data_IF_181848046408
#
_entry.id   IF_181848046408
#
_cell.length_a   1.000
_cell.length_b   1.000
_cell.length_c   1.000
_cell.angle_alpha   90.00
_cell.angle_beta   90.00
_cell.angle_gamma   90.00
#
_symmetry.space_group_name_H-M   'P 1'
#
loop_
_entity.id
_entity.type
_entity.pdbx_description
1 polymer ?
#
# COMPACT_ATOMS: atom_id res chain seq x y z
N UNK A 1 -15.02 16.25 -12.97
CA UNK A 1 -15.41 15.21 -12.21
C UNK A 1 -14.70 13.67 -13.19
N UNK A 2 -13.83 13.42 -12.16
CA UNK A 2 -13.06 12.51 -13.10
C UNK A 2 -13.92 11.21 -13.00
N UNK A 3 -14.03 10.32 -13.38
CA UNK A 3 -14.57 9.13 -13.37
C UNK A 3 -13.46 8.25 -12.59
N UNK A 4 -14.58 7.65 -11.33
CA UNK A 4 -13.91 6.58 -10.55
C UNK A 4 -13.43 5.12 -10.96
N UNK A 5 -12.16 5.36 -11.49
CA UNK A 5 -11.61 4.33 -12.54
C UNK A 5 -11.83 2.65 -11.94
N UNK A 6 -11.94 2.09 -12.27
CA UNK A 6 -12.66 0.63 -12.04
C UNK A 6 -10.83 -0.01 -10.80
N UNK A 7 -11.42 -0.24 -9.69
CA UNK A 7 -10.42 -1.05 -8.65
C UNK A 7 -9.21 -1.87 -9.94
N UNK A 8 -8.31 -1.94 -9.53
CA UNK A 8 -7.31 -3.22 -10.13
C UNK A 8 -7.52 -3.95 -9.93
N UNK A 9 -6.99 -5.51 -10.71
CA UNK A 9 -7.36 -6.59 -9.56
C UNK A 9 -6.40 -6.40 -8.34
N UNK A 10 -6.60 -7.11 -7.12
CA UNK A 10 -5.81 -7.11 -5.81
C UNK A 10 -4.32 -7.25 -6.27
N UNK A 11 -4.17 -8.47 -7.25
CA UNK A 11 -2.79 -9.23 -7.47
C UNK A 11 -2.29 -7.95 -8.23
N UNK A 12 -2.48 -7.65 -9.60
CA UNK A 12 -1.65 -6.28 -10.26
C UNK A 12 -1.06 -5.18 -9.33
N UNK A 13 -2.30 -4.69 -8.69
CA UNK A 13 -1.99 -3.45 -7.13
C UNK A 13 -1.08 -4.09 -6.56
N UNK A 14 -0.66 -5.12 -6.26
CA UNK A 14 0.70 -5.96 -5.54
C UNK A 14 1.80 -6.33 -6.17
N UNK A 15 1.40 -5.94 -7.50
CA UNK A 15 2.97 -6.06 -8.11
C UNK A 15 3.22 -4.97 -8.44
N UNK A 16 2.83 -3.95 -8.60
CA UNK A 16 3.04 -3.18 -8.68
C UNK A 16 3.89 -1.92 -7.39
N UNK A 17 2.82 -2.07 -6.35
CA UNK A 17 3.05 -1.71 -5.12
C UNK A 17 4.40 -2.44 -4.60
N UNK A 18 4.56 -3.14 -5.11
CA UNK A 18 6.14 -4.32 -4.65
C UNK A 18 7.32 -3.69 -5.56
N UNK A 19 7.03 -3.67 -7.00
CA UNK A 19 7.98 -3.15 -7.65
C UNK A 19 8.21 -1.29 -7.51
N UNK A 20 7.41 -0.54 -6.73
CA UNK A 20 7.29 0.35 -6.42
C UNK A 20 8.50 0.73 -5.33
N UNK A 21 7.66 -0.10 -4.44
CA UNK A 21 8.92 0.00 -3.12
C UNK A 21 10.14 -0.73 -3.32
N UNK A 22 10.19 -1.76 -3.64
CA UNK A 22 12.05 -2.06 -3.71
C UNK A 22 12.59 -1.29 -4.97
N UNK A 23 12.46 -0.50 -5.50
CA UNK A 23 13.04 -0.03 -6.37
C UNK A 23 13.29 1.88 -6.05
N UNK A 24 12.01 2.51 -5.24
CA UNK A 24 12.29 3.61 -4.97
C UNK A 24 12.42 4.03 -3.56
N UNK A 25 11.45 2.78 -2.50
CA UNK A 25 11.25 2.97 -1.26
C UNK A 25 12.08 2.38 -0.42
N UNK A 26 11.95 1.46 -0.82
CA UNK A 26 13.22 0.31 0.19
C UNK A 26 14.29 1.07 0.61
N UNK A 27 15.62 1.52 -0.20
CA UNK A 27 16.60 2.18 -0.80
C UNK A 27 16.78 3.39 0.56
N UNK A 28 15.04 3.92 0.62
CA UNK A 28 15.13 5.10 1.31
C UNK A 28 14.85 5.20 3.16
N UNK A 29 13.71 3.65 3.22
CA UNK A 29 13.24 3.33 4.63
C UNK A 29 13.77 2.49 5.26
N UNK A 30 14.54 1.54 4.32
CA UNK A 30 15.11 0.43 5.52
C UNK A 30 16.16 0.96 6.32
N UNK A 31 17.32 2.25 5.70
CA UNK A 31 18.33 2.34 6.64
C UNK A 31 17.75 3.29 8.07
N UNK A 32 16.85 3.97 8.02
CA UNK A 32 16.30 4.88 9.32
C UNK A 32 14.63 3.89 10.11
N UNK A 33 13.87 3.43 8.77
CA UNK A 33 12.39 3.44 9.54
C UNK A 33 12.21 1.53 9.25
N UNK A 34 12.86 0.77 10.01
CA UNK A 34 12.95 -0.33 9.95
C UNK A 34 12.38 -0.98 10.72
N UNK A 35 11.05 -1.56 10.03
CA UNK A 35 10.01 -2.28 11.15
C UNK A 35 8.54 -1.51 10.89
N UNK A 36 8.39 -0.25 10.28
CA UNK A 36 7.48 0.86 9.92
C UNK A 36 6.54 0.10 8.98
N UNK A 37 5.23 0.79 8.59
CA UNK A 37 4.76 0.55 7.37
C UNK A 37 4.40 2.11 6.26
N UNK A 38 4.68 1.30 5.31
CA UNK A 38 4.38 1.97 4.01
C UNK A 38 2.79 1.96 3.49
N UNK A 39 2.43 3.19 2.82
CA UNK A 39 1.34 2.80 2.12
C UNK A 39 2.02 3.69 1.01
N UNK A 40 0.96 2.93 -0.28
CA UNK A 40 1.77 3.14 -1.32
C UNK A 40 0.21 3.15 -2.10
N UNK A 41 -0.23 4.49 -3.00
CA UNK A 41 -1.22 4.56 -4.08
C UNK A 41 -0.67 4.05 -5.66
N UNK A 42 -0.57 3.08 -6.36
CA UNK A 42 -0.06 2.01 -7.19
C UNK A 42 0.04 3.12 -8.25
N UNK A 43 -1.37 4.20 -8.29
CA UNK A 43 -1.84 4.62 -9.56
C UNK A 43 -0.91 6.03 -9.62
N UNK A 44 -0.65 6.71 -8.17
CA UNK A 44 -0.13 7.80 -8.52
C UNK A 44 1.29 7.57 -8.25
N UNK A 45 1.52 6.68 -7.95
CA UNK A 45 2.86 6.16 -7.16
C UNK A 45 3.62 7.11 -5.70
N UNK A 46 2.39 7.52 -4.83
CA UNK A 46 2.73 8.32 -3.78
C UNK A 46 2.65 7.78 -2.66
N UNK A 47 3.61 7.97 -1.43
CA UNK A 47 3.44 7.00 -0.69
C UNK A 47 3.49 7.37 0.50
N UNK A 48 3.28 6.93 1.67
CA UNK A 48 3.57 7.42 2.98
C UNK A 48 3.85 6.35 4.39
N UNK A 49 4.89 7.05 5.02
CA UNK A 49 5.12 5.88 6.14
C UNK A 49 4.62 6.53 7.35
N UNK A 50 4.66 5.50 8.23
CA UNK A 50 4.85 5.75 9.47
C UNK A 50 4.59 4.50 10.43
N UNK A 51 4.90 4.52 11.54
CA UNK A 51 5.07 3.72 12.83
C UNK A 51 3.49 2.30 12.78
N UNK A 52 2.28 2.92 12.60
CA UNK A 52 1.36 2.10 11.98
C UNK A 52 0.85 2.10 10.73
N UNK A 53 0.02 0.67 11.03
CA UNK A 53 -0.32 0.87 9.18
C UNK A 53 -1.70 1.46 9.21
N UNK A 54 -2.70 1.88 10.15
CA UNK A 54 -3.54 3.02 10.38
C UNK A 54 -3.12 4.58 9.90
N UNK A 55 -2.34 4.74 10.43
CA UNK A 55 -1.44 6.19 10.42
C UNK A 55 -0.92 6.44 9.29
N UNK A 56 -0.16 5.59 8.10
CA UNK A 56 0.68 5.64 7.04
C UNK A 56 -0.71 5.50 5.68
N UNK A 57 -1.75 4.85 6.32
CA UNK A 57 -2.73 4.82 5.05
C UNK A 57 -3.70 6.29 5.19
N UNK A 58 -3.57 6.58 6.41
CA UNK A 58 -4.20 7.72 6.11
C UNK A 58 -3.96 8.97 5.94
N UNK A 59 -2.24 9.09 6.31
CA UNK A 59 -1.90 9.79 5.57
C UNK A 59 -1.54 9.86 4.09
N UNK A 60 -1.67 8.37 3.37
CA UNK A 60 -1.86 8.78 2.17
C UNK A 60 -2.84 9.30 1.79
N UNK A 61 -4.29 8.37 2.25
CA UNK A 61 -5.42 9.55 2.02
C UNK A 61 -5.52 10.90 2.20
N UNK A 62 -4.50 11.39 2.84
CA UNK A 62 -5.03 12.99 3.20
C UNK A 62 -3.85 13.41 2.40
N UNK A 63 -2.79 12.78 1.20
CA UNK A 63 -2.46 13.27 0.41
C UNK A 63 -2.88 13.34 -0.71
N UNK A 64 -3.70 11.65 -1.01
CA UNK A 64 -4.00 11.43 -2.02
C UNK A 64 -5.58 10.96 -1.89
N UNK A 65 -6.46 11.83 -1.32
CA UNK A 65 -7.77 11.05 -1.48
C UNK A 65 -8.91 10.51 -2.54
N UNK A 66 -8.27 10.73 -3.67
CA UNK A 66 -8.42 10.02 -5.11
C UNK A 66 -7.75 8.48 -4.90
N UNK A 67 -7.23 8.10 -4.05
CA UNK A 67 -6.22 6.97 -3.92
C UNK A 67 -7.20 5.46 -3.54
N UNK A 68 -7.95 4.97 -4.95
CA UNK A 68 -8.42 3.38 -4.62
C UNK A 68 -7.45 2.35 -4.95
N UNK A 69 -6.60 2.55 -5.54
CA UNK A 69 -5.43 1.32 -5.31
C UNK A 69 -4.12 1.52 -4.66
N UNK A 70 -4.78 1.16 -3.03
CA UNK A 70 -3.62 1.44 -2.38
C UNK A 70 -3.31 0.00 -1.78
N UNK A 71 -1.76 -0.05 -1.84
CA UNK A 71 -0.79 -0.97 -1.87
C UNK A 71 -0.10 -1.03 -0.09
N UNK A 72 -0.20 -1.83 0.94
CA UNK A 72 0.74 -1.43 1.73
C UNK A 72 1.42 -2.42 2.45
N UNK A 73 2.73 -2.76 3.19
CA UNK A 73 3.85 -3.45 3.51
C UNK A 73 4.70 -2.76 4.83
N UNK A 74 5.08 -3.63 5.33
CA UNK A 74 6.01 -3.30 6.63
C UNK A 74 7.58 -3.39 6.05
N UNK A 75 7.82 -2.34 6.17
CA UNK A 75 9.67 -2.15 6.15
C UNK A 75 10.57 -3.30 7.11
N UNK A 76 11.54 -3.64 5.97
CA UNK A 76 12.38 -4.81 6.95
C UNK A 76 11.78 -6.02 7.00
N UNK A 77 10.74 -6.36 6.41
CA UNK A 77 10.24 -7.74 5.88
C UNK A 77 9.72 -8.39 4.55
N UNK A 78 10.51 -9.27 4.04
CA UNK A 78 10.00 -9.86 3.18
C UNK A 78 8.44 -9.79 2.99
N UNK A 79 8.38 -9.26 1.75
CA UNK A 79 6.61 -9.35 1.91
C UNK A 79 6.44 -10.08 1.34
N UNK A 80 5.97 -11.20 1.77
CA UNK A 80 5.58 -12.60 1.59
C UNK A 80 4.26 -12.83 0.99
N UNK A 81 4.06 -12.44 -0.71
CA UNK A 81 2.82 -12.06 -0.85
C UNK A 81 1.67 -13.61 -0.56
N UNK A 82 0.95 -12.93 0.59
CA UNK A 82 0.04 -13.10 0.77
C UNK A 82 -1.12 -12.26 1.85
N UNK A 83 -1.62 -11.59 0.81
CA UNK A 83 -2.91 -10.87 1.44
C UNK A 83 -4.01 -11.79 0.50
N UNK A 84 -4.38 -12.68 0.77
CA UNK A 84 -5.88 -13.55 0.63
C UNK A 84 -5.79 -14.28 1.85
N UNK A 85 -7.11 -13.44 2.32
CA UNK A 85 -7.90 -14.49 3.49
C UNK A 85 -8.20 -14.09 4.55
N UNK A 86 -9.12 -13.30 4.40
CA UNK A 86 -10.49 -13.43 5.33
C UNK A 86 -11.65 -13.47 4.17
N UNK A 87 -12.12 -14.94 3.70
CA UNK A 87 -13.62 -14.79 3.53
C UNK A 87 -15.08 -13.90 4.71
N UNK A 88 -15.05 -12.61 3.57
CA UNK A 88 -15.96 -12.36 4.25
C UNK A 88 -17.19 -13.17 4.34
N UNK A 89 -17.47 -13.89 5.88
CA UNK A 89 -18.49 -14.68 6.39
C UNK A 89 -19.90 -13.47 6.34
N UNK A 90 -20.56 -13.81 5.20
CA UNK A 90 -21.82 -13.39 5.21
C UNK A 90 -22.58 -13.73 6.40
N UNK A 91 -23.23 -13.21 7.36
CA UNK A 91 -24.57 -13.63 8.21
C UNK A 91 -25.69 -13.71 7.31
N UNK A 92 -26.28 -14.52 7.38
CA UNK A 92 -27.39 -15.20 6.90
C UNK A 92 -28.96 -14.35 7.50
#
# INVERSE_FOLDING_TARGET
>A
MTPARPRRPKEETARLGDEIYERDIKARVEADHHGEFVSIDVDSGTWAISDDLLTAAKRLREQSPDAIDVWSVRVGHRALHRFGGLPLRSPE
#
